data_IF_465440760531
#
_entry.id   IF_465440760531
#
_cell.length_a   1.000
_cell.length_b   1.000
_cell.length_c   1.000
_cell.angle_alpha   90.00
_cell.angle_beta   90.00
_cell.angle_gamma   90.00
#
_symmetry.space_group_name_H-M   'P 1'
#
loop_
_entity.id
_entity.type
_entity.pdbx_description
1 polymer ?
#
# COMPACT_ATOMS: atom_id res chain seq x y z
N UNK A 1 -24.95 30.16 4.60
CA UNK A 1 -25.33 28.72 3.41
C UNK A 1 -23.91 28.17 3.65
N UNK A 2 -24.75 26.95 3.95
CA UNK A 2 -23.47 25.29 3.37
C UNK A 2 -23.76 24.34 3.14
N UNK A 3 -23.77 24.24 1.69
CA UNK A 3 -24.16 22.78 1.07
C UNK A 3 -26.13 23.42 1.03
N UNK A 4 -26.24 24.27 -0.43
CA UNK A 4 -27.89 24.12 -0.94
C UNK A 4 -28.97 23.82 -0.15
N UNK A 5 -28.69 23.50 1.52
CA UNK A 5 -29.63 23.28 2.51
C UNK A 5 -30.26 24.24 3.31
N UNK A 6 -31.72 25.60 2.95
CA UNK A 6 -32.17 25.79 3.30
C UNK A 6 -32.67 25.89 4.58
N UNK A 7 -32.93 26.69 5.62
CA UNK A 7 -33.64 26.57 6.54
C UNK A 7 -34.51 27.72 7.15
N UNK A 8 -35.91 27.83 7.17
CA UNK A 8 -36.66 29.18 7.86
C UNK A 8 -37.23 28.50 8.79
N UNK A 9 -36.93 29.33 9.93
CA UNK A 9 -37.82 29.17 11.44
C UNK A 9 -38.94 30.00 11.12
N UNK A 10 -39.95 29.79 12.19
CA UNK A 10 -41.12 30.66 12.84
C UNK A 10 -40.34 31.03 13.78
N UNK A 11 -39.71 30.68 14.55
CA UNK A 11 -39.49 31.17 16.22
C UNK A 11 -37.82 31.19 15.88
N UNK A 12 -36.69 32.01 16.26
CA UNK A 12 -35.48 31.26 16.75
C UNK A 12 -35.32 31.93 18.26
N UNK A 13 -34.24 31.39 18.72
CA UNK A 13 -34.20 32.03 20.49
C UNK A 13 -32.93 32.13 20.02
N UNK A 14 -31.94 33.17 20.34
CA UNK A 14 -30.50 33.16 21.28
C UNK A 14 -30.45 32.81 22.85
N UNK A 15 -30.17 31.73 22.87
CA UNK A 15 -29.77 31.41 24.39
C UNK A 15 -28.34 32.17 24.86
N UNK A 16 -27.67 31.89 24.39
CA UNK A 16 -26.05 32.66 24.93
C UNK A 16 -25.45 32.81 23.25
N UNK A 17 -24.20 33.41 23.27
CA UNK A 17 -23.10 33.20 21.66
C UNK A 17 -22.95 32.02 21.61
N UNK A 18 -23.48 30.74 21.84
CA UNK A 18 -23.37 29.62 21.45
C UNK A 18 -24.19 28.57 21.08
N UNK A 19 -25.51 28.67 21.19
CA UNK A 19 -26.67 28.55 21.63
C UNK A 19 -28.10 28.83 20.97
N UNK A 20 -28.48 28.28 20.04
CA UNK A 20 -29.48 28.71 19.35
C UNK A 20 -30.92 27.55 19.73
N UNK A 21 -31.58 28.17 19.53
CA UNK A 21 -33.02 27.25 19.63
C UNK A 21 -34.25 27.70 18.72
N UNK A 22 -34.43 26.54 17.68
CA UNK A 22 -35.28 27.19 16.65
C UNK A 22 -36.95 26.44 16.99
N UNK A 23 -37.83 26.65 16.82
CA UNK A 23 -39.46 26.15 16.96
C UNK A 23 -39.92 26.31 15.22
N UNK A 24 -40.66 25.23 15.03
CA UNK A 24 -41.37 24.70 14.03
C UNK A 24 -40.14 24.96 12.80
N UNK A 25 -39.43 24.51 12.46
CA UNK A 25 -38.35 25.09 11.12
C UNK A 25 -38.79 24.25 10.33
N UNK A 26 -38.58 24.73 8.86
CA UNK A 26 -39.07 24.00 8.21
C UNK A 26 -37.02 23.93 7.15
N UNK A 27 -36.84 22.58 6.94
CA UNK A 27 -35.84 22.16 6.04
C UNK A 27 -35.91 21.71 4.43
N UNK A 28 -35.43 22.64 3.84
CA UNK A 28 -35.45 22.29 2.09
C UNK A 28 -34.22 22.61 1.50
N UNK A 29 -34.28 21.49 0.43
CA UNK A 29 -33.19 21.62 -0.66
C UNK A 29 -33.92 23.13 -2.01
N UNK A 30 -35.46 23.00 -2.06
CA UNK A 30 -36.16 23.96 -3.25
C UNK A 30 -35.30 24.92 -3.15
N UNK A 31 -35.38 26.06 -4.42
CA UNK A 31 -34.95 27.29 -4.57
C UNK A 31 -35.82 28.12 -3.99
N UNK A 32 -37.22 27.85 -3.95
CA UNK A 32 -38.47 28.75 -3.43
C UNK A 32 -38.15 28.42 -1.90
N UNK A 33 -37.87 29.06 -1.23
CA UNK A 33 -38.46 28.84 0.57
C UNK A 33 -39.41 29.44 1.34
N UNK A 34 -40.42 30.37 0.26
CA UNK A 34 -41.29 30.82 1.15
C UNK A 34 -42.63 29.68 0.42
N UNK A 35 -42.59 28.86 -0.78
CA UNK A 35 -43.23 27.93 -0.94
C UNK A 35 -42.54 26.71 -1.46
N UNK A 36 -42.14 25.70 -1.01
CA UNK A 36 -40.96 24.82 -1.17
C UNK A 36 -42.31 23.80 -1.68
N UNK A 37 -41.46 22.77 -2.75
CA UNK A 37 -42.14 21.69 -3.02
C UNK A 37 -42.20 20.59 -1.88
N UNK A 38 -41.26 20.57 -1.18
CA UNK A 38 -41.39 19.63 -0.18
C UNK A 38 -40.59 20.28 0.85
N UNK A 39 -40.33 19.95 2.28
CA UNK A 39 -39.94 20.18 3.41
C UNK A 39 -40.21 19.45 4.35
N UNK A 40 -39.05 19.36 5.41
CA UNK A 40 -38.95 18.46 6.48
C UNK A 40 -39.16 19.69 7.22
N UNK A 41 -40.35 19.69 8.54
CA UNK A 41 -40.63 20.27 9.37
C UNK A 41 -40.29 19.88 10.72
N UNK A 42 -39.57 20.16 11.35
CA UNK A 42 -39.26 19.90 12.65
C UNK A 42 -39.72 20.68 13.61
N UNK A 43 -40.25 20.03 14.57
CA UNK A 43 -40.82 20.78 15.97
C UNK A 43 -40.04 22.19 17.16
N UNK A 44 -39.20 21.13 17.11
CA UNK A 44 -37.76 21.66 17.88
C UNK A 44 -36.08 21.60 17.44
N UNK A 45 -35.33 22.43 17.49
CA UNK A 45 -33.85 22.14 16.67
C UNK A 45 -33.37 23.11 17.86
N UNK A 46 -32.16 22.39 18.27
CA UNK A 46 -31.07 22.73 19.26
C UNK A 46 -30.03 22.76 18.28
N UNK A 47 -29.27 24.28 18.24
CA UNK A 47 -28.39 24.66 16.75
C UNK A 47 -27.25 24.85 17.71
N UNK A 48 -25.90 24.42 17.52
CA UNK A 48 -24.84 24.55 18.44
C UNK A 48 -23.38 24.96 17.55
N UNK A 49 -23.65 25.77 16.81
CA UNK A 49 -22.45 26.39 15.96
C UNK A 49 -21.22 25.53 16.56
N UNK A 50 -20.77 25.02 14.92
CA UNK A 50 -19.32 24.26 15.13
C UNK A 50 -19.01 23.30 16.01
N UNK A 51 -20.53 22.50 16.85
CA UNK A 51 -20.44 21.40 17.40
C UNK A 51 -21.32 20.30 16.98
N UNK A 52 -22.70 20.89 16.91
CA UNK A 52 -24.00 19.78 16.53
C UNK A 52 -25.71 20.78 16.36
N UNK A 53 -25.88 19.66 15.42
CA UNK A 53 -27.52 20.19 15.49
C UNK A 53 -28.29 18.79 15.85
N UNK A 54 -29.12 19.24 17.07
CA UNK A 54 -30.59 18.08 17.30
C UNK A 54 -31.40 18.55 17.27
N UNK A 55 -32.10 17.38 16.09
CA UNK A 55 -33.42 18.31 15.83
C UNK A 55 -34.82 17.10 16.29
N UNK A 56 -35.29 17.41 17.32
CA UNK A 56 -36.42 16.40 17.86
C UNK A 56 -37.84 16.20 16.51
N UNK A 57 -38.84 15.66 16.87
CA UNK A 57 -39.76 15.35 16.20
C UNK A 57 -39.95 16.06 14.62
N UNK A 58 -39.25 15.47 13.56
CA UNK A 58 -39.59 15.71 12.40
C UNK A 58 -40.44 15.00 11.34
N UNK A 59 -41.48 15.79 10.45
CA UNK A 59 -42.27 15.07 9.29
C UNK A 59 -41.76 15.67 8.26
N UNK A 60 -41.79 14.83 7.32
CA UNK A 60 -41.67 15.27 5.98
C UNK A 60 -43.03 15.94 5.22
N UNK A 61 -43.34 17.15 4.83
CA UNK A 61 -44.35 17.73 4.09
C UNK A 61 -43.63 17.62 2.75
N UNK A 62 -45.29 17.15 1.73
CA UNK A 62 -45.05 17.78 0.36
C UNK A 62 -45.92 18.14 -0.17
N UNK A 63 -45.97 19.37 -0.75
CA UNK A 63 -46.92 20.58 -1.19
C UNK A 63 -48.16 20.75 0.00
N UNK A 64 -47.46 20.82 1.34
CA UNK A 64 -47.91 21.18 2.48
C UNK A 64 -48.85 19.57 2.98
N UNK A 65 -49.04 19.06 2.23
CA UNK A 65 -49.50 17.58 2.92
C UNK A 65 -48.47 17.08 3.84
N UNK A 66 -48.87 16.79 5.22
CA UNK A 66 -47.89 16.05 6.03
C UNK A 66 -48.22 14.58 5.98
N UNK A 67 -46.69 13.93 5.51
CA UNK A 67 -46.54 12.69 5.36
C UNK A 67 -46.06 11.89 6.26
N UNK A 68 -46.24 10.47 6.70
CA UNK A 68 -46.54 9.50 7.71
C UNK A 68 -44.78 9.29 7.92
N UNK A 69 -43.76 9.62 6.89
CA UNK A 69 -42.66 9.49 6.84
C UNK A 69 -41.71 10.93 7.84
N UNK A 70 -41.65 10.30 9.08
CA UNK A 70 -40.69 10.89 10.09
C UNK A 70 -39.86 10.91 11.05
N UNK A 71 -38.80 11.51 11.45
CA UNK A 71 -37.80 11.07 12.45
C UNK A 71 -38.23 11.76 13.89
N UNK A 72 -37.98 10.12 14.60
CA UNK A 72 -38.67 10.73 16.36
C UNK A 72 -37.16 11.88 16.71
N UNK A 73 -36.18 11.72 16.42
CA UNK A 73 -34.97 12.63 16.78
C UNK A 73 -33.91 12.35 15.90
N UNK A 74 -33.33 13.26 15.44
CA UNK A 74 -32.05 13.36 14.52
C UNK A 74 -30.87 14.11 15.49
N UNK A 75 -30.00 13.41 15.05
CA UNK A 75 -28.30 14.17 15.69
C UNK A 75 -27.44 14.21 14.96
N UNK A 76 -27.14 15.56 14.34
CA UNK A 76 -26.34 16.17 13.36
C UNK A 76 -24.61 16.58 13.89
N UNK A 77 -23.84 15.72 13.89
CA UNK A 77 -22.77 16.19 14.46
C UNK A 77 -22.04 17.10 13.52
N UNK A 78 -21.52 18.24 13.79
CA UNK A 78 -21.09 19.40 12.83
C UNK A 78 -19.53 19.39 13.40
N UNK A 79 -19.07 18.93 14.01
CA UNK A 79 -17.68 18.41 14.30
C UNK A 79 -16.76 17.99 13.18
N UNK A 80 -15.79 18.70 12.88
CA UNK A 80 -14.71 17.87 11.38
C UNK A 80 -13.92 16.90 12.07
N UNK A 81 -14.42 16.65 13.19
CA UNK A 81 -13.41 15.19 14.01
C UNK A 81 -14.54 14.22 13.74
N UNK A 82 -13.55 12.91 13.23
CA UNK A 82 -13.96 12.01 13.00
C UNK A 82 -14.68 10.99 14.28
N UNK A 83 -15.97 10.65 13.90
CA UNK A 83 -16.79 10.42 15.33
C UNK A 83 -17.00 8.11 15.03
N UNK A 84 -17.08 7.54 15.96
CA UNK A 84 -16.98 6.41 15.53
C UNK A 84 -18.61 6.24 15.78
N UNK A 85 -19.00 5.11 14.55
CA UNK A 85 -20.51 4.74 14.29
C UNK A 85 -20.55 3.99 13.79
N UNK A 86 -21.82 3.35 13.36
CA UNK A 86 -22.31 2.41 12.93
C UNK A 86 -22.39 2.44 11.43
N UNK A 87 -21.83 1.61 9.95
CA UNK A 87 -21.91 1.82 9.07
C UNK A 87 -22.95 0.77 8.31
N UNK A 88 -24.09 1.23 7.75
CA UNK A 88 -25.56 1.08 7.45
C UNK A 88 -24.65 -0.14 5.96
N UNK A 89 -25.31 -1.05 6.05
CA UNK A 89 -25.01 -2.29 5.25
C UNK A 89 -25.98 -1.60 3.96
N UNK A 90 -25.09 -2.49 2.91
CA UNK A 90 -26.43 -2.04 1.23
C UNK A 90 -26.98 -3.52 1.36
N UNK A 91 -28.39 -3.89 1.56
CA UNK A 91 -28.59 -5.21 0.80
C UNK A 91 -28.84 -5.04 -1.20
N UNK A 92 -29.11 -5.90 -1.24
CA UNK A 92 -29.22 -6.58 -2.58
C UNK A 92 -29.49 -7.82 -3.09
N UNK A 93 -29.40 -8.69 -4.35
CA UNK A 93 -29.53 -9.54 -4.48
C UNK A 93 -28.62 -9.95 -6.40
N UNK A 94 -27.89 -11.70 -6.06
CA UNK A 94 -27.45 -12.01 -6.66
C UNK A 94 -27.47 -13.45 -7.33
N UNK A 95 -27.62 -13.49 -8.84
CA UNK A 95 -28.26 -15.14 -9.23
C UNK A 95 -27.38 -16.29 -8.48
N UNK A 96 -25.69 -15.87 -8.54
CA UNK A 96 -25.00 -17.09 -7.77
C UNK A 96 -25.20 -17.44 -6.57
N UNK A 97 -25.72 -16.27 -5.63
CA UNK A 97 -25.18 -16.58 -3.97
C UNK A 97 -26.62 -15.98 -3.62
N UNK A 98 -27.92 -15.42 -3.83
CA UNK A 98 -28.95 -15.28 -3.25
C UNK A 98 -28.88 -13.96 -2.82
N UNK A 99 -29.67 -13.47 -2.08
CA UNK A 99 -29.42 -12.31 -1.21
C UNK A 99 -28.82 -11.67 -0.57
N UNK A 100 -28.05 -10.37 -0.41
CA UNK A 100 -26.82 -10.34 0.27
C UNK A 100 -27.31 -8.96 1.10
N UNK A 101 -26.46 -8.78 2.43
CA UNK A 101 -25.93 -7.61 2.91
C UNK A 101 -24.27 -7.84 2.95
N UNK A 102 -24.01 -6.21 2.19
CA UNK A 102 -22.93 -6.08 1.96
C UNK A 102 -22.39 -4.38 2.33
N UNK A 103 -21.06 -4.50 3.02
CA UNK A 103 -19.99 -3.18 3.65
C UNK A 103 -20.86 -2.74 5.08
N UNK A 104 -21.57 -3.56 5.84
CA UNK A 104 -21.98 -3.64 7.12
C UNK A 104 -20.93 -3.19 7.58
N UNK A 105 -21.14 -2.71 9.00
CA UNK A 105 -19.57 -2.53 9.96
C UNK A 105 -19.89 -1.47 11.00
N UNK A 106 -18.82 -1.34 11.61
CA UNK A 106 -18.70 -0.37 12.55
C UNK A 106 -17.02 0.64 12.52
N UNK A 107 -17.19 1.30 12.50
CA UNK A 107 -16.15 2.89 12.07
C UNK A 107 -15.87 3.14 13.70
N UNK A 108 -14.40 2.73 13.66
CA UNK A 108 -13.84 3.34 15.01
C UNK A 108 -12.93 4.40 14.79
N UNK A 109 -13.26 5.59 15.17
CA UNK A 109 -12.35 6.97 15.53
C UNK A 109 -11.53 6.56 16.52
N UNK A 110 -10.34 6.12 16.60
CA UNK A 110 -9.59 5.50 17.72
C UNK A 110 -8.40 7.14 17.71
N UNK A 111 -8.45 7.64 17.07
CA UNK A 111 -7.12 8.98 17.10
C UNK A 111 -7.15 9.81 15.76
N UNK A 112 -6.99 10.99 16.53
CA UNK A 112 -6.82 12.32 15.00
C UNK A 112 -5.46 11.70 14.05
N UNK A 113 -4.63 10.80 14.48
CA UNK A 113 -3.86 10.26 13.38
C UNK A 113 -4.04 8.84 12.90
N UNK A 114 -5.48 8.01 13.27
CA UNK A 114 -5.66 6.90 12.56
C UNK A 114 -6.83 5.93 13.20
N UNK A 115 -7.64 5.80 11.99
CA UNK A 115 -9.04 5.19 12.13
C UNK A 115 -9.09 3.88 11.60
N UNK A 116 -10.10 3.23 12.23
CA UNK A 116 -10.09 1.74 11.89
C UNK A 116 -11.56 1.31 11.57
N UNK A 117 -11.74 0.83 10.17
CA UNK A 117 -13.57 0.55 10.05
C UNK A 117 -13.21 -1.00 9.82
N UNK A 118 -14.16 -1.68 10.53
CA UNK A 118 -14.64 -2.89 10.54
C UNK A 118 -15.61 -3.47 9.87
N UNK A 119 -15.67 -4.11 8.66
CA UNK A 119 -16.82 -4.71 7.99
C UNK A 119 -17.11 -5.82 7.01
N UNK A 120 -18.01 -6.12 7.21
CA UNK A 120 -18.72 -7.42 7.04
C UNK A 120 -19.75 -7.77 5.94
N UNK A 121 -19.86 -8.14 5.26
CA UNK A 121 -20.88 -8.60 3.64
C UNK A 121 -21.39 -10.48 4.41
N UNK A 122 -22.54 -10.35 4.25
CA UNK A 122 -23.11 -11.71 4.54
C UNK A 122 -24.03 -12.19 3.28
N UNK A 123 -24.20 -13.34 2.72
CA UNK A 123 -25.12 -13.95 1.51
C UNK A 123 -25.71 -14.72 1.89
N UNK A 124 -26.99 -15.27 1.67
CA UNK A 124 -28.02 -16.21 2.08
C UNK A 124 -27.29 -17.76 1.88
N UNK A 125 -26.46 -18.04 0.77
CA UNK A 125 -25.84 -18.99 0.90
C UNK A 125 -24.77 -19.92 1.33
N UNK A 126 -24.58 -18.24 2.31
CA UNK A 126 -23.86 -18.60 3.34
C UNK A 126 -22.30 -18.65 3.27
N UNK A 127 -22.29 -17.85 1.84
CA UNK A 127 -20.87 -16.63 1.59
C UNK A 127 -20.94 -15.67 2.58
N UNK A 128 -19.30 -15.08 3.15
CA UNK A 128 -19.02 -13.89 3.74
C UNK A 128 -17.89 -13.48 3.35
N UNK A 129 -17.70 -12.05 3.50
CA UNK A 129 -16.44 -11.66 3.91
C UNK A 129 -16.30 -10.57 4.72
N UNK A 130 -14.78 -10.52 4.94
CA UNK A 130 -14.65 -9.63 6.67
C UNK A 130 -13.64 -8.49 6.10
N UNK A 131 -13.68 -7.12 6.31
CA UNK A 131 -12.87 -6.48 5.58
C UNK A 131 -12.16 -5.61 7.19
N UNK A 132 -10.93 -5.14 7.67
CA UNK A 132 -10.55 -4.08 7.95
C UNK A 132 -9.80 -3.12 7.27
N UNK A 133 -9.93 -1.82 7.38
CA UNK A 133 -9.57 -1.04 6.65
C UNK A 133 -9.35 0.09 7.41
N UNK A 134 -7.90 0.55 7.51
CA UNK A 134 -6.96 1.56 8.58
C UNK A 134 -6.58 2.40 8.06
N UNK A 135 -6.76 3.55 8.03
CA UNK A 135 -6.25 4.88 7.16
C UNK A 135 -5.07 5.18 8.35
N UNK A 136 -3.32 5.44 8.39
CA UNK A 136 -2.94 6.46 9.52
C UNK A 136 -2.01 7.90 8.57
N UNK A 137 -2.58 8.92 9.05
CA UNK A 137 -0.88 9.82 8.59
C UNK A 137 -0.71 10.62 9.86
N UNK A 138 0.29 11.16 10.20
CA UNK A 138 1.08 12.21 10.95
C UNK A 138 1.69 13.28 10.27
N UNK A 139 1.42 14.13 9.84
CA UNK A 139 1.81 15.44 9.50
C UNK A 139 3.74 15.09 9.52
N UNK A 140 4.04 15.52 8.46
CA UNK A 140 5.55 15.75 8.56
C UNK A 140 6.27 14.51 9.28
N UNK A 141 5.76 13.44 8.85
CA UNK A 141 6.20 12.03 9.67
C UNK A 141 5.83 10.89 8.49
N UNK A 142 4.44 10.85 8.32
CA UNK A 142 4.01 9.45 7.40
C UNK A 142 2.56 9.31 7.30
N UNK A 143 2.19 8.60 6.07
CA UNK A 143 0.72 8.16 6.07
C UNK A 143 0.98 6.98 5.08
N UNK A 144 0.02 6.19 4.97
CA UNK A 144 -0.49 5.24 4.99
C UNK A 144 -1.62 4.55 5.04
N UNK A 145 -2.01 3.27 4.54
CA UNK A 145 -3.39 2.79 4.66
C UNK A 145 -3.25 1.02 4.65
N UNK A 146 -3.81 0.40 5.46
CA UNK A 146 -3.91 -0.94 5.37
C UNK A 146 -5.15 -1.00 5.09
N UNK A 147 -5.18 -2.37 4.22
CA UNK A 147 -6.72 -3.20 3.81
C UNK A 147 -6.18 -4.55 4.06
N UNK A 148 -7.13 -5.25 4.82
CA UNK A 148 -6.96 -7.05 4.95
C UNK A 148 -8.50 -6.94 4.65
N UNK A 149 -8.45 -8.13 3.91
CA UNK A 149 -9.76 -8.88 3.34
C UNK A 149 -9.91 -9.98 3.40
N UNK A 150 -10.57 -10.97 4.02
CA UNK A 150 -10.36 -12.44 3.62
C UNK A 150 -12.35 -13.17 3.28
N UNK A 151 -12.14 -13.61 2.43
CA UNK A 151 -13.70 -13.67 1.51
C UNK A 151 -13.85 -15.52 2.14
N UNK A 152 -14.73 -16.27 2.52
CA UNK A 152 -15.37 -17.30 2.01
C UNK A 152 -16.53 -17.54 1.29
N UNK A 153 -16.48 -18.02 -0.23
CA UNK A 153 -16.83 -18.00 -1.14
C UNK A 153 -17.73 -19.66 -1.61
N UNK A 154 -19.48 -19.52 -1.27
CA UNK A 154 -19.31 -20.89 -1.92
C UNK A 154 -20.62 -20.18 -2.71
N UNK A 155 -20.10 -21.36 -3.78
CA UNK A 155 -20.69 -21.51 -5.11
C UNK A 155 -21.73 -22.68 -5.15
N UNK A 156 -22.76 -23.04 -5.62
CA UNK A 156 -23.78 -23.98 -5.61
C UNK A 156 -24.36 -24.57 -4.21
N UNK A 157 -25.59 -25.32 -4.14
CA UNK A 157 -25.50 -25.99 -3.08
C UNK A 157 -24.58 -27.23 -2.77
N UNK A 158 -24.75 -27.68 -1.31
CA UNK A 158 -24.01 -29.05 -1.16
C UNK A 158 -24.95 -30.41 -1.59
N UNK A 159 -23.67 -31.07 -2.58
CA UNK A 159 -24.68 -32.43 -2.68
C UNK A 159 -24.61 -31.98 -4.23
N UNK A 160 -24.27 -30.69 -5.57
CA UNK A 160 -24.67 -30.55 -6.16
C UNK A 160 -23.09 -30.41 -6.99
N UNK A 161 -22.76 -31.31 -8.25
CA UNK A 161 -21.19 -31.35 -9.14
C UNK A 161 -20.83 -30.23 -9.12
N UNK A 162 -21.08 -29.10 -9.46
CA UNK A 162 -20.48 -27.22 -9.43
C UNK A 162 -20.48 -26.81 -7.80
N UNK A 163 -20.64 -27.69 -6.89
CA UNK A 163 -20.24 -26.86 -5.43
C UNK A 163 -18.94 -26.79 -5.13
N UNK A 164 -18.40 -25.55 -5.15
CA UNK A 164 -17.09 -25.45 -4.59
C UNK A 164 -17.34 -24.34 -2.92
N UNK A 165 -16.37 -24.37 -2.40
CA UNK A 165 -15.68 -23.83 -1.74
C UNK A 165 -14.99 -23.00 -1.37
N UNK A 166 -14.11 -21.45 -1.71
CA UNK A 166 -13.07 -21.25 -1.83
C UNK A 166 -12.97 -20.08 -0.57
N UNK A 167 -11.76 -19.96 0.13
CA UNK A 167 -11.21 -19.06 0.96
C UNK A 167 -10.52 -18.18 -0.09
N UNK A 168 -10.51 -17.23 0.30
CA UNK A 168 -9.54 -16.33 -0.77
C UNK A 168 -8.76 -14.86 0.65
N UNK A 169 -7.88 -14.09 0.61
CA UNK A 169 -7.67 -13.83 1.52
C UNK A 169 -6.94 -12.30 0.53
N UNK A 170 -7.00 -11.35 0.54
CA UNK A 170 -5.98 -10.01 -0.23
C UNK A 170 -5.68 -8.90 1.55
N UNK A 171 -4.25 -8.66 1.01
CA UNK A 171 -3.85 -7.64 2.24
C UNK A 171 -2.85 -6.77 1.53
N UNK A 172 -3.41 -5.53 1.39
CA UNK A 172 -2.76 -4.32 0.73
C UNK A 172 -2.19 -3.51 2.30
N UNK A 173 -1.07 -2.79 1.68
CA UNK A 173 -0.70 -1.88 2.73
C UNK A 173 0.12 -0.95 1.81
N UNK A 174 -0.14 0.52 2.09
CA UNK A 174 0.77 1.13 1.64
C UNK A 174 1.38 2.27 2.67
N UNK A 175 2.25 3.00 2.35
CA UNK A 175 3.17 3.31 3.40
C UNK A 175 4.06 4.30 2.75
N UNK A 176 4.02 5.69 2.68
CA UNK A 176 4.99 6.69 2.44
C UNK A 176 5.37 7.46 3.27
N UNK A 177 7.12 7.48 3.60
CA UNK A 177 7.66 8.84 4.71
C UNK A 177 7.81 9.62 3.91
N UNK A 178 6.88 10.72 4.66
CA UNK A 178 7.19 12.22 4.36
C UNK A 178 8.87 12.90 4.42
N UNK A 179 9.23 13.23 2.97
CA UNK A 179 10.26 13.53 2.52
C UNK A 179 10.72 14.86 3.83
N UNK A 180 9.85 15.22 4.81
CA UNK A 180 10.43 16.27 5.70
C UNK A 180 10.23 15.29 6.76
N UNK A 181 10.52 14.43 7.11
CA UNK A 181 10.36 13.61 8.73
C UNK A 181 12.16 12.85 8.53
N UNK A 182 12.21 13.09 7.68
CA UNK A 182 14.13 12.42 7.20
C UNK A 182 14.87 13.05 6.04
N UNK A 183 15.66 13.82 6.37
CA UNK A 183 16.45 13.81 5.12
C UNK A 183 17.42 12.95 4.29
N UNK A 184 17.72 12.03 5.22
CA UNK A 184 18.79 11.37 4.59
C UNK A 184 18.24 9.69 4.59
N UNK A 185 16.98 9.03 5.29
CA UNK A 185 16.50 8.34 5.06
C UNK A 185 14.75 8.33 4.75
N UNK A 186 14.54 7.34 4.16
CA UNK A 186 13.14 7.35 3.31
C UNK A 186 13.12 5.73 3.31
N UNK A 187 11.76 5.20 3.85
CA UNK A 187 10.83 4.55 3.93
C UNK A 187 9.34 4.49 3.21
N UNK A 188 9.51 2.97 2.22
CA UNK A 188 8.36 3.36 1.53
C UNK A 188 8.00 1.91 1.30
N UNK A 189 6.52 1.59 1.51
CA UNK A 189 5.69 0.14 1.50
C UNK A 189 4.70 0.17 0.06
N UNK A 190 5.02 -0.76 -0.61
CA UNK A 190 3.17 -1.05 -1.47
C UNK A 190 3.56 -2.39 -1.58
N UNK A 191 2.77 -3.36 -0.56
CA UNK A 191 2.32 -4.65 -0.41
C UNK A 191 0.99 -4.57 -0.92
N UNK A 192 0.97 -5.88 -1.91
CA UNK A 192 -0.62 -6.53 -2.47
C UNK A 192 -0.20 -7.77 -2.57
N UNK A 193 -0.31 -8.31 -1.57
CA UNK A 193 -0.39 -10.07 -0.87
C UNK A 193 -1.68 -10.86 -1.35
N UNK A 194 -1.75 -11.74 -1.89
CA UNK A 194 -3.11 -11.95 -1.60
C UNK A 194 -3.26 -13.64 -2.21
N UNK A 195 -4.50 -14.03 -2.14
CA UNK A 195 -4.88 -15.48 -3.04
C UNK A 195 -4.45 -15.47 -4.08
N UNK A 196 -3.79 -16.31 -4.98
CA UNK A 196 -3.33 -16.48 -6.52
C UNK A 196 -4.84 -16.31 -7.48
N UNK A 197 -6.37 -16.87 -7.08
CA UNK A 197 -7.24 -16.39 -7.28
C UNK A 197 -8.38 -15.41 -6.69
N UNK A 198 -7.55 -14.19 -5.94
CA UNK A 198 -8.80 -13.17 -5.03
C UNK A 198 -9.74 -12.10 -6.30
N UNK A 199 -8.35 -11.96 -7.22
CA UNK A 199 -8.91 -10.80 -7.80
C UNK A 199 -10.19 -11.66 -9.30
N UNK A 200 -10.12 -12.60 -9.72
CA UNK A 200 -11.07 -13.23 -10.44
C UNK A 200 -11.82 -13.67 -9.77
N UNK A 201 -12.35 -14.32 -8.39
CA UNK A 201 -13.40 -14.59 -7.74
C UNK A 201 -14.06 -13.60 -6.32
N UNK A 202 -13.35 -12.54 -6.31
CA UNK A 202 -13.68 -11.51 -5.19
C UNK A 202 -15.40 -11.00 -5.15
N UNK A 203 -15.80 -10.92 -3.72
CA UNK A 203 -17.29 -10.17 -4.17
C UNK A 203 -17.41 -8.93 -4.40
N UNK A 204 -16.54 -8.20 -4.53
CA UNK A 204 -16.65 -6.78 -4.47
C UNK A 204 -16.52 -6.68 -6.00
N UNK A 205 -18.23 -6.11 -5.74
CA UNK A 205 -18.81 -5.82 -7.54
C UNK A 205 -18.03 -4.10 -7.75
N UNK A 206 -17.33 -3.50 -7.07
CA UNK A 206 -16.98 -2.15 -7.26
C UNK A 206 -15.85 -1.83 -8.30
N UNK A 207 -15.10 -3.53 -8.16
CA UNK A 207 -14.07 -3.63 -8.84
C UNK A 207 -13.49 -4.43 -9.62
N UNK A 208 -14.36 -4.58 -10.87
CA UNK A 208 -14.51 -5.07 -12.19
C UNK A 208 -12.92 -5.71 -12.79
N UNK A 209 -12.47 -3.90 -12.86
CA UNK A 209 -11.35 -3.44 -13.91
C UNK A 209 -9.97 -4.81 -13.04
N UNK A 210 -10.31 -4.79 -11.84
CA UNK A 210 -9.29 -5.56 -11.59
C UNK A 210 -9.06 -6.86 -11.36
N UNK A 211 -10.06 -7.89 -11.67
CA UNK A 211 -10.26 -8.87 -12.52
C UNK A 211 -9.37 -9.56 -13.68
N UNK A 212 -8.56 -8.22 -14.69
CA UNK A 212 -7.68 -8.45 -15.06
C UNK A 212 -6.19 -8.38 -14.82
N UNK A 213 -6.17 -7.82 -13.91
CA UNK A 213 -4.93 -7.53 -13.33
C UNK A 213 -4.40 -9.05 -13.00
N UNK A 214 -3.38 -9.75 -14.04
CA UNK A 214 -2.87 -10.97 -13.28
C UNK A 214 -1.66 -10.83 -12.43
N UNK A 215 -0.72 -9.95 -12.31
CA UNK A 215 0.18 -9.79 -11.44
C UNK A 215 -0.11 -9.09 -9.97
N UNK A 216 0.33 -9.98 -9.18
CA UNK A 216 -0.06 -9.45 -7.85
C UNK A 216 1.44 -8.95 -7.28
N UNK A 217 1.98 -7.61 -7.48
CA UNK A 217 3.56 -6.83 -6.83
C UNK A 217 3.30 -6.57 -5.46
N UNK A 218 4.31 -6.66 -4.84
CA UNK A 218 4.91 -6.07 -3.32
C UNK A 218 5.91 -5.61 -3.47
N UNK A 219 6.55 -4.28 -2.85
CA UNK A 219 7.46 -4.06 -2.38
C UNK A 219 7.44 -2.95 -1.17
N UNK A 220 8.89 -3.30 -0.46
CA UNK A 220 9.21 -2.72 0.93
C UNK A 220 10.58 -2.17 0.78
N UNK A 221 10.86 -1.32 0.57
CA UNK A 221 12.07 -0.49 0.59
C UNK A 221 12.39 0.38 1.57
N UNK A 222 13.85 0.49 1.85
CA UNK A 222 14.23 1.52 2.96
C UNK A 222 15.94 2.06 2.63
N UNK A 223 15.25 3.04 2.47
CA UNK A 223 17.22 3.90 1.87
C UNK A 223 17.63 4.80 3.11
N UNK A 224 18.89 5.24 3.36
CA UNK A 224 19.40 5.67 3.72
C UNK A 224 21.11 5.95 3.11
N UNK A 225 21.40 7.41 3.65
CA UNK A 225 22.55 7.75 3.08
C UNK A 225 23.08 8.30 4.31
N UNK A 226 24.61 8.05 4.74
CA UNK A 226 25.59 8.11 5.98
C UNK A 226 26.25 9.29 5.51
N UNK A 227 25.48 10.63 6.00
CA UNK A 227 26.88 11.37 5.63
C UNK A 227 28.25 11.38 6.16
N UNK A 228 28.76 10.73 6.44
CA UNK A 228 30.32 10.05 6.73
C UNK A 228 31.43 11.04 5.32
N UNK A 229 32.89 10.49 5.43
CA UNK A 229 33.71 11.47 4.45
C UNK A 229 34.65 9.65 4.37
N UNK A 230 34.18 9.13 3.22
CA UNK A 230 33.09 9.34 1.87
C UNK A 230 31.49 9.10 2.48
N UNK A 231 31.11 9.76 1.82
CA UNK A 231 29.47 9.40 1.79
C UNK A 231 29.35 7.66 1.83
N UNK A 232 28.56 7.16 2.59
CA UNK A 232 27.85 6.01 2.09
C UNK A 232 26.44 6.16 2.10
N UNK A 233 26.05 5.83 0.88
CA UNK A 233 24.45 5.29 0.60
C UNK A 233 23.68 4.08 0.85
N UNK A 234 23.13 3.25 1.36
CA UNK A 234 22.74 2.07 1.18
C UNK A 234 20.76 2.20 1.01
N UNK A 235 20.44 1.10 0.29
CA UNK A 235 19.13 0.73 0.29
C UNK A 235 18.70 -0.95 0.64
N UNK A 236 18.14 -1.44 1.36
CA UNK A 236 17.26 -2.58 1.54
C UNK A 236 15.93 -2.94 0.56
N UNK A 237 15.72 -3.66 -0.57
CA UNK A 237 14.79 -3.52 -0.96
C UNK A 237 13.91 -4.88 -1.25
N UNK A 238 13.05 -5.42 -0.75
CA UNK A 238 12.19 -6.61 -0.75
C UNK A 238 10.96 -6.71 -1.61
N UNK A 239 11.12 -7.29 -2.42
CA UNK A 239 10.28 -7.51 -3.61
C UNK A 239 9.86 -8.99 -3.80
N UNK A 240 8.37 -8.55 -4.22
CA UNK A 240 7.16 -10.15 -4.58
C UNK A 240 6.38 -9.95 -5.70
N UNK A 241 6.30 -10.92 -6.99
CA UNK A 241 5.64 -10.89 -7.73
C UNK A 241 4.95 -12.18 -8.23
N UNK A 242 4.01 -12.07 -8.03
CA UNK A 242 2.97 -12.89 -8.12
C UNK A 242 2.23 -13.13 -9.60
N UNK A 243 2.12 -13.99 -10.44
CA UNK A 243 1.50 -13.99 -11.37
C UNK A 243 -0.10 -15.28 -11.11
N UNK A 244 -0.92 -14.27 -11.12
CA UNK A 244 -2.38 -15.89 -11.13
C UNK A 244 -2.46 -16.63 -12.10
N UNK A 245 -2.00 -16.78 -13.07
CA UNK A 245 -2.40 -17.84 -14.20
C UNK A 245 -1.58 -18.89 -14.23
N UNK A 246 -0.09 -18.70 -13.89
CA UNK A 246 0.72 -19.45 -13.52
C UNK A 246 0.96 -20.41 -12.43
N UNK A 247 0.61 -19.11 -10.73
CA UNK A 247 0.88 -19.84 -9.42
C UNK A 247 2.50 -19.61 -8.81
N UNK A 248 3.25 -18.88 -10.09
CA UNK A 248 4.31 -18.70 -9.97
C UNK A 248 4.90 -17.24 -9.12
N UNK A 249 5.18 -17.36 -7.67
CA UNK A 249 6.15 -16.27 -7.13
C UNK A 249 7.38 -16.41 -7.45
N UNK A 250 7.88 -15.18 -7.36
CA UNK A 250 9.19 -14.69 -7.40
C UNK A 250 9.14 -13.67 -6.64
N UNK A 251 10.62 -13.67 -5.53
CA UNK A 251 10.38 -12.88 -4.86
C UNK A 251 12.41 -12.53 -4.69
N UNK A 252 12.72 -11.55 -4.77
CA UNK A 252 14.04 -10.85 -4.42
C UNK A 252 14.00 -10.31 -2.69
N UNK A 253 14.08 -11.27 -1.70
CA UNK A 253 14.16 -10.74 -0.22
C UNK A 253 15.38 -11.45 0.12
N UNK A 254 16.19 -10.73 1.13
CA UNK A 254 16.23 -8.98 0.48
C UNK A 254 17.39 -8.92 -0.99
N UNK A 255 17.25 -7.83 -1.06
CA UNK A 255 18.25 -6.89 -2.31
C UNK A 255 18.83 -5.91 -1.27
N UNK A 256 20.28 -5.98 -0.71
CA UNK A 256 20.79 -5.07 -0.43
C UNK A 256 21.68 -4.32 -1.68
N UNK A 257 21.80 -3.44 -1.01
CA UNK A 257 22.42 -2.55 -2.32
C UNK A 257 23.22 -0.93 -1.26
N UNK A 258 24.64 -0.71 -1.18
CA UNK A 258 25.45 0.29 -0.75
C UNK A 258 26.42 0.30 -2.03
N UNK A 259 26.53 1.96 -1.68
CA UNK A 259 27.57 2.80 -2.64
C UNK A 259 28.36 3.45 -1.84
N UNK A 260 29.51 3.64 -2.12
CA UNK A 260 30.45 4.48 -1.34
C UNK A 260 31.16 5.64 -2.45
N UNK A 261 30.62 6.63 -2.41
CA UNK A 261 31.45 8.11 -2.50
C UNK A 261 32.97 8.07 -2.79
N UNK A 262 32.50 8.54 -4.29
CA UNK A 262 34.13 8.01 -5.18
C UNK A 262 35.18 8.96 -4.14
N UNK A 263 36.59 8.01 -3.83
CA UNK A 263 37.43 8.10 -2.86
C UNK A 263 38.50 8.52 -3.83
N UNK A 264 39.68 9.53 -3.77
CA UNK A 264 40.52 9.74 -4.13
C UNK A 264 42.04 9.11 -3.17
N UNK A 265 42.89 8.33 -3.46
CA UNK A 265 43.19 7.67 -2.65
C UNK A 265 44.80 8.26 -2.10
N UNK A 266 45.13 8.89 -2.92
CA UNK A 266 46.59 9.69 -3.48
C UNK A 266 46.66 11.22 -3.50
N UNK A 267 45.15 12.02 -3.51
CA UNK A 267 45.75 13.28 -3.33
C UNK A 267 44.94 13.67 -1.88
N UNK A 268 45.49 14.86 -1.34
CA UNK A 268 44.84 15.71 -0.12
C UNK A 268 43.69 16.15 -0.16
N UNK A 269 42.84 16.16 0.68
CA UNK A 269 41.62 16.67 0.42
C UNK A 269 41.26 18.13 0.00
N UNK A 270 42.32 19.03 0.22
CA UNK A 270 42.22 20.25 -0.28
C UNK A 270 43.50 20.65 -1.16
N UNK A 271 44.11 19.66 -1.64
CA UNK A 271 45.08 19.47 -2.63
C UNK A 271 44.15 19.24 -4.39
N UNK A 272 44.97 20.50 -5.48
CA UNK A 272 44.61 20.25 -6.26
C UNK A 272 45.57 18.86 -7.54
N UNK A 273 44.10 18.03 -7.56
CA UNK A 273 44.60 16.54 -8.16
C UNK A 273 44.98 16.88 -9.20
N UNK A 274 46.35 16.55 -9.76
CA UNK A 274 47.44 16.85 -10.69
C UNK A 274 48.05 15.51 -11.02
N UNK A 275 48.18 15.73 -12.35
CA UNK A 275 48.64 14.04 -13.04
C UNK A 275 48.12 12.80 -13.01
N UNK A 276 48.89 11.45 -13.02
CA UNK A 276 48.17 10.29 -13.40
C UNK A 276 48.02 10.27 -11.51
N UNK A 277 48.65 9.97 -10.96
CA UNK A 277 48.23 8.90 -9.61
C UNK A 277 47.61 9.66 -8.57
N UNK A 278 47.52 11.15 -8.49
CA UNK A 278 46.57 11.81 -7.83
C UNK A 278 45.09 11.97 -8.65
N UNK A 279 44.98 11.78 -9.57
CA UNK A 279 43.91 11.79 -9.86
C UNK A 279 42.96 10.20 -10.43
N UNK A 280 44.14 9.10 -10.22
CA UNK A 280 43.41 7.97 -9.15
C UNK A 280 42.06 8.33 -8.23
N UNK A 281 40.98 7.50 -8.46
CA UNK A 281 39.71 7.38 -7.98
C UNK A 281 38.86 6.24 -8.16
N UNK A 282 38.38 5.68 -7.08
CA UNK A 282 37.42 4.40 -7.06
C UNK A 282 36.35 4.93 -6.59
N UNK A 283 35.67 3.97 -6.76
CA UNK A 283 34.22 3.80 -5.89
C UNK A 283 33.74 2.42 -5.36
N UNK A 284 33.06 2.34 -4.91
CA UNK A 284 32.48 0.40 -3.97
C UNK A 284 31.25 0.61 -4.57
N UNK A 285 30.57 -0.77 -5.01
CA UNK A 285 29.68 -0.48 -5.12
C UNK A 285 29.40 -2.25 -4.57
N UNK A 286 28.45 -2.50 -3.78
CA UNK A 286 27.89 -3.78 -3.51
C UNK A 286 26.91 -4.19 -3.56
N UNK A 287 26.29 -5.39 -4.07
CA UNK A 287 24.51 -5.31 -4.68
C UNK A 287 24.56 -6.83 -3.80
N UNK A 288 24.06 -7.23 -2.82
CA UNK A 288 23.89 -8.09 -2.51
C UNK A 288 22.01 -8.73 -2.87
N UNK A 289 22.05 -9.87 -3.44
CA UNK A 289 20.67 -10.29 -3.56
C UNK A 289 19.96 -11.89 -3.40
N UNK A 290 19.11 -11.98 -2.51
CA UNK A 290 18.50 -13.37 -2.03
C UNK A 290 17.19 -13.29 -3.17
N UNK A 291 17.33 -14.19 -4.38
CA UNK A 291 16.08 -14.69 -4.92
C UNK A 291 15.35 -16.08 -4.50
N UNK A 292 13.90 -15.77 -4.78
CA UNK A 292 13.74 -17.12 -4.76
C UNK A 292 12.54 -17.27 -5.43
N UNK A 293 11.95 -18.36 -6.29
CA UNK A 293 11.43 -18.60 -7.12
C UNK A 293 10.49 -19.81 -7.17
N UNK A 294 9.36 -19.59 -6.27
CA UNK A 294 8.24 -20.12 -5.56
C UNK A 294 6.97 -20.83 -6.34
N UNK A 295 5.96 -21.70 -6.01
CA UNK A 295 4.66 -21.73 -6.20
C UNK A 295 3.84 -21.28 -5.06
N UNK A 296 2.69 -21.05 -4.80
CA UNK A 296 1.76 -20.93 -4.08
C UNK A 296 1.65 -21.79 -2.65
N UNK A 297 1.68 -23.16 -3.14
CA UNK A 297 1.37 -24.39 -2.65
C UNK A 297 2.57 -24.24 -1.53
N UNK A 298 3.75 -23.62 -1.92
CA UNK A 298 5.06 -23.99 -1.15
C UNK A 298 5.40 -22.90 -0.67
N UNK A 299 4.57 -21.66 -0.73
CA UNK A 299 4.72 -20.43 -0.03
C UNK A 299 4.63 -20.45 1.37
N UNK A 300 5.93 -20.13 1.68
CA UNK A 300 6.44 -20.25 3.32
C UNK A 300 6.83 -21.19 4.08
N UNK A 301 6.66 -22.61 2.92
CA UNK A 301 7.59 -23.37 3.29
C UNK A 301 9.16 -23.56 3.84
N UNK A 302 9.53 -24.71 4.39
CA UNK A 302 11.14 -24.73 4.38
C UNK A 302 11.76 -24.94 2.94
N UNK A 303 10.95 -25.72 2.18
CA UNK A 303 11.61 -25.70 0.71
C UNK A 303 11.40 -24.63 -0.33
N UNK A 304 10.67 -23.66 0.00
CA UNK A 304 11.21 -22.18 -0.63
C UNK A 304 12.48 -21.84 -0.23
N UNK A 305 12.65 -21.90 1.28
CA UNK A 305 14.11 -20.94 1.64
C UNK A 305 15.23 -22.37 0.99
N UNK A 306 15.53 -23.18 1.35
CA UNK A 306 16.22 -24.02 0.97
C UNK A 306 16.57 -23.72 -0.96
N UNK A 307 15.77 -23.67 -1.75
CA UNK A 307 16.04 -23.23 -2.93
C UNK A 307 16.14 -21.94 -3.61
N UNK A 308 16.38 -21.37 -2.01
CA UNK A 308 16.87 -19.73 -2.30
C UNK A 308 18.41 -19.61 -2.71
N UNK A 309 18.56 -18.09 -3.90
CA UNK A 309 19.97 -17.85 -4.70
C UNK A 309 20.05 -16.88 -4.03
N UNK A 310 21.56 -17.03 -3.59
CA UNK A 310 22.25 -15.85 -2.81
C UNK A 310 23.54 -15.51 -3.71
N UNK A 311 23.41 -14.45 -3.90
CA UNK A 311 25.08 -13.73 -4.74
C UNK A 311 24.94 -12.33 -3.87
N UNK A 312 26.25 -12.13 -3.87
CA UNK A 312 27.04 -10.22 -3.47
C UNK A 312 28.09 -9.93 -4.81
N UNK A 313 27.80 -9.12 -5.33
CA UNK A 313 28.26 -8.49 -6.33
C UNK A 313 29.39 -7.18 -5.98
N UNK A 314 30.23 -7.42 -5.96
CA UNK A 314 31.11 -6.23 -5.31
C UNK A 314 31.78 -5.68 -6.66
N UNK A 315 31.99 -4.27 -7.04
CA UNK A 315 32.22 -3.71 -8.28
C UNK A 315 32.90 -2.20 -7.76
N UNK A 316 34.00 -2.60 -8.57
CA UNK A 316 35.22 -1.03 -8.01
C UNK A 316 35.47 -0.60 -9.29
N UNK A 317 35.10 0.33 -9.70
CA UNK A 317 35.35 1.28 -10.80
C UNK A 317 36.59 1.88 -10.76
N UNK A 318 37.94 1.40 -10.97
CA UNK A 318 39.39 2.87 -10.59
C UNK A 318 39.25 3.22 -12.03
N UNK A 319 39.69 4.90 -12.02
CA UNK A 319 39.61 5.91 -13.17
C UNK A 319 40.74 6.34 -12.51
N UNK A 320 41.12 7.30 -13.86
CA UNK A 320 42.00 8.62 -13.56
C UNK A 320 41.71 9.38 -15.20
N UNK A 321 42.13 10.61 -15.06
CA UNK A 321 41.82 11.37 -16.22
C UNK A 321 42.93 12.45 -15.65
N UNK A 322 43.84 12.43 -16.74
CA UNK A 322 44.91 13.58 -16.31
C UNK A 322 45.54 14.12 -18.20
N UNK A 323 45.97 15.59 -18.08
CA UNK A 323 46.34 16.21 -18.95
C UNK A 323 47.82 15.71 -19.62
N UNK A 324 48.04 15.39 -20.53
CA UNK A 324 49.49 14.95 -21.21
C UNK A 324 49.77 16.77 -22.05
N UNK A 325 50.91 17.10 -21.72
CA UNK A 325 51.34 18.60 -22.51
C UNK A 325 50.46 19.65 -22.35
N UNK A 326 49.29 19.70 -21.25
CA UNK A 326 48.43 20.58 -21.20
C UNK A 326 46.88 20.91 -21.70
N UNK A 327 47.21 19.98 -22.94
CA UNK A 327 46.60 19.68 -24.38
C UNK A 327 45.86 18.81 -24.85
N UNK A 328 46.51 17.22 -24.56
CA UNK A 328 45.83 16.34 -24.95
C UNK A 328 45.13 15.99 -23.32
N UNK A 329 43.78 15.09 -23.54
CA UNK A 329 43.19 14.65 -21.74
C UNK A 329 43.16 12.89 -22.45
N UNK A 330 43.81 12.21 -21.48
CA UNK A 330 44.32 11.11 -21.19
C UNK A 330 42.79 10.80 -20.30
N UNK A 331 42.15 9.15 -20.66
CA UNK A 331 41.47 8.78 -19.36
C UNK A 331 42.13 7.34 -19.76
N UNK A 332 41.98 7.15 -18.04
CA UNK A 332 42.38 5.67 -18.18
C UNK A 332 41.30 5.12 -17.11
N UNK A 333 41.08 3.14 -17.54
CA UNK A 333 40.01 3.42 -16.36
C UNK A 333 39.93 1.49 -16.25
N UNK A 334 39.39 1.02 -15.21
CA UNK A 334 39.55 -0.51 -14.76
C UNK A 334 38.43 -0.42 -14.49
N UNK A 335 37.65 -1.99 -14.20
CA UNK A 335 36.38 -1.84 -13.49
C UNK A 335 36.72 -3.51 -12.78
N UNK A 336 37.01 -3.64 -11.80
CA UNK A 336 37.27 -4.79 -10.98
C UNK A 336 36.02 -4.94 -10.32
N UNK A 337 35.22 -6.43 -11.15
CA UNK A 337 33.86 -7.16 -10.23
C UNK A 337 34.03 -8.35 -9.60
N UNK A 338 33.63 -8.47 -8.78
CA UNK A 338 33.99 -9.35 -8.05
C UNK A 338 32.48 -10.46 -7.39
N UNK A 339 31.85 -11.80 -7.53
CA UNK A 339 31.00 -11.99 -7.24
C UNK A 339 31.06 -13.25 -6.14
N UNK A 340 30.41 -13.13 -5.38
CA UNK A 340 30.75 -14.42 -4.25
C UNK A 340 28.87 -14.88 -4.33
N UNK A 341 29.53 -16.46 -3.78
CA UNK A 341 28.22 -17.31 -4.35
C UNK A 341 28.20 -17.95 -2.88
N UNK A 342 26.74 -18.59 -2.15
CA UNK A 342 27.25 -19.03 -0.69
C UNK A 342 26.46 -20.59 -1.24
N UNK A 343 26.27 -20.73 -2.77
CA UNK A 343 25.81 -22.25 -3.12
C UNK A 343 26.05 -22.25 -4.56
N UNK A 344 26.78 -23.26 -4.51
CA UNK A 344 26.90 -23.16 -6.59
C UNK A 344 26.16 -24.56 -6.73
N UNK A 345 26.83 -25.16 -7.91
CA UNK A 345 25.90 -25.96 -9.13
C UNK A 345 27.13 -27.47 -8.91
N UNK A 346 27.10 -28.22 -8.86
CA UNK A 346 27.90 -29.57 -9.23
C UNK A 346 26.93 -30.29 -10.80
N UNK A 347 27.67 -30.64 -11.76
CA UNK A 347 26.71 -31.33 -12.40
C UNK A 347 27.45 -32.32 -13.27
N UNK A 348 26.89 -33.40 -12.77
CA UNK A 348 27.58 -35.02 -12.82
C UNK A 348 26.56 -35.48 -14.12
N UNK A 349 27.54 -36.45 -15.03
CA UNK A 349 26.59 -37.11 -15.87
C UNK A 349 26.50 -38.58 -15.17
N UNK A 350 25.07 -39.04 -15.38
CA UNK A 350 24.82 -40.34 -15.13
C UNK A 350 24.29 -41.16 -16.42
N UNK A 351 25.42 -42.08 -16.57
CA UNK A 351 25.07 -42.89 -18.04
C UNK A 351 23.92 -43.93 -17.64
N UNK A 352 23.70 -44.10 -16.56
CA UNK A 352 22.98 -44.80 -16.24
C UNK A 352 21.37 -44.48 -16.48
N UNK A 353 21.24 -43.43 -16.57
CA UNK A 353 19.75 -42.21 -16.81
C UNK A 353 19.57 -41.79 -17.97
N UNK A 354 21.58 -41.83 -18.72
CA UNK A 354 21.24 -40.86 -19.54
C UNK A 354 20.48 -39.72 -19.11
N UNK A 355 21.01 -38.88 -18.35
CA UNK A 355 20.63 -37.56 -17.94
C UNK A 355 21.99 -37.19 -17.28
N UNK A 356 22.13 -35.41 -17.28
CA UNK A 356 22.67 -34.85 -16.39
C UNK A 356 22.26 -34.41 -15.22
N UNK A 357 22.81 -34.80 -14.10
CA UNK A 357 21.97 -34.67 -12.35
C UNK A 357 22.66 -33.47 -11.92
N UNK A 358 22.07 -32.51 -11.60
CA UNK A 358 22.90 -31.21 -10.92
C UNK A 358 22.68 -31.34 -9.54
N UNK A 359 23.48 -31.53 -8.65
CA UNK A 359 23.81 -31.26 -7.41
C UNK A 359 24.34 -30.15 -6.73
N UNK A 360 23.15 -29.49 -6.10
CA UNK A 360 23.73 -28.34 -5.19
C UNK A 360 24.71 -28.71 -4.17
N UNK A 361 25.82 -27.48 -4.21
CA UNK A 361 26.60 -27.53 -3.26
C UNK A 361 26.74 -26.35 -2.04
N UNK A 362 26.45 -26.31 -1.57
CA UNK A 362 26.51 -25.73 -0.34
C UNK A 362 28.02 -25.17 0.38
N UNK A 363 28.42 -24.06 -0.03
CA UNK A 363 30.05 -23.70 0.25
C UNK A 363 29.92 -22.23 -0.55
N UNK A 364 31.03 -21.40 -0.35
CA UNK A 364 31.51 -20.16 -0.44
C UNK A 364 32.43 -20.41 -2.04
N UNK A 365 32.36 -19.98 -2.73
CA UNK A 365 33.06 -19.95 -4.28
C UNK A 365 32.90 -18.09 -4.53
N UNK A 366 34.13 -17.53 -5.21
CA UNK A 366 34.36 -16.21 -5.55
C UNK A 366 34.55 -16.30 -7.14
N UNK A 367 33.84 -15.49 -7.84
CA UNK A 367 33.97 -15.30 -9.36
C UNK A 367 34.87 -13.65 -9.25
N UNK A 368 35.87 -13.83 -10.22
CA UNK A 368 36.92 -12.17 -10.01
C UNK A 368 36.61 -11.67 -11.93
N UNK A 369 35.92 -10.70 -12.55
CA UNK A 369 36.98 -10.09 -13.71
C UNK A 369 37.30 -8.92 -13.47
N UNK A 370 37.66 -8.33 -14.09
CA UNK A 370 38.69 -7.18 -14.59
C UNK A 370 38.71 -7.15 -16.21
N UNK A 371 38.69 -5.65 -16.42
CA UNK A 371 38.92 -4.86 -17.81
C UNK A 371 39.38 -3.82 -17.87
N UNK A 372 39.94 -3.24 -18.83
CA UNK A 372 40.67 -2.01 -18.72
C UNK A 372 40.58 -1.41 -19.98
N UNK A 373 40.06 -0.05 -19.76
CA UNK A 373 39.85 0.90 -21.09
C UNK A 373 40.83 1.93 -20.78
N UNK A 374 41.19 2.29 -21.92
CA UNK A 374 41.88 4.33 -22.16
C UNK A 374 41.49 4.97 -23.68
N UNK A 375 41.13 5.38 -23.77
CA UNK A 375 40.74 6.78 -24.52
C UNK A 375 41.28 8.37 -24.26
#
# INVERSE_FOLDING_TARGET
EQSDFRIKAEVSKRENDSVYFMKNARFTTSKNIDDPEYYFLARKIKFVPGKKVVVGLTNMVIADVPTPLGLPFGYFPMSETSASGFIIPSFGDTRDRGYFLQNGGYYFALSDYYDLAVLGDYYTNGSYALRFESSYAKRYAFNGRVNIRFENQIQSERGFPDYTKRREYNIQWSHSQDSKASPNSRFSASVNLGSSQYFRNTLNMLNVGSSLNNNMSSSVSYSQTLQTIPQVNFSVTATHSQNTNTEIIDMTLPTFQASVDRIFPFAKRDELKKGIFKNINFQYNLRAENRIRTTDSLFFSAQMFRDSKTGFQHSIPISTNFKIFKFFSVTAGTNYNEVWYLKTISKDFDASKNTVVTNDINGFDAYRTYNFTSN
#
